data_IF_383342048678
#
_entry.id   IF_383342048678
#
_cell.length_a   1.000
_cell.length_b   1.000
_cell.length_c   1.000
_cell.angle_alpha   90.00
_cell.angle_beta   90.00
_cell.angle_gamma   90.00
#
_symmetry.space_group_name_H-M   'P 1'
#
loop_
_entity.id
_entity.type
_entity.pdbx_description
1 polymer ?
#
# COMPACT_ATOMS: atom_id res chain seq x y z
N UNK A 1 -44.25 -2.36 23.64
CA UNK A 1 -43.61 -1.62 22.63
C UNK A 1 -42.65 -1.86 21.70
N UNK A 2 -41.24 -1.88 22.81
CA UNK A 2 -39.78 -2.40 22.14
C UNK A 2 -39.61 -3.22 21.37
N UNK A 3 -40.39 -4.40 22.29
CA UNK A 3 -39.79 -5.97 21.33
C UNK A 3 -40.00 -6.25 19.45
N UNK A 4 -41.19 -5.16 19.40
CA UNK A 4 -41.66 -5.89 18.18
C UNK A 4 -40.84 -4.47 17.05
N UNK A 5 -40.19 -4.11 17.28
CA UNK A 5 -38.86 -3.19 16.08
C UNK A 5 -37.32 -3.72 15.61
N UNK A 6 -37.64 -4.98 16.02
CA UNK A 6 -35.90 -5.82 15.67
C UNK A 6 -36.15 -6.93 15.50
N UNK A 7 -36.58 -6.91 13.23
CA UNK A 7 -37.16 -7.61 12.63
C UNK A 7 -36.14 -8.50 12.06
N UNK A 8 -34.78 -8.12 12.51
CA UNK A 8 -33.89 -8.76 11.24
C UNK A 8 -32.38 -8.91 12.52
N UNK A 9 -31.41 -10.03 12.69
CA UNK A 9 -30.45 -10.47 13.34
C UNK A 9 -29.04 -10.33 12.24
N UNK A 10 -28.60 -9.29 11.98
CA UNK A 10 -27.48 -9.26 10.96
C UNK A 10 -26.19 -9.96 11.83
N UNK A 11 -25.82 -11.78 11.19
CA UNK A 11 -24.98 -12.20 11.68
C UNK A 11 -23.78 -12.01 10.82
N UNK A 12 -22.48 -11.64 11.46
CA UNK A 12 -21.43 -11.32 11.10
C UNK A 12 -20.53 -13.02 11.08
N UNK A 13 -20.02 -13.10 9.79
CA UNK A 13 -19.23 -14.45 9.36
C UNK A 13 -17.60 -13.93 9.84
N UNK A 14 -16.92 -14.50 10.02
CA UNK A 14 -15.50 -14.49 10.12
C UNK A 14 -15.27 -14.20 8.53
N UNK A 15 -14.22 -12.73 8.60
CA UNK A 15 -13.27 -12.79 7.40
C UNK A 15 -12.71 -14.04 7.00
N UNK A 16 -12.36 -14.40 5.19
CA UNK A 16 -11.66 -15.01 4.55
C UNK A 16 -10.18 -14.57 4.73
N UNK A 17 -9.29 -15.08 4.24
CA UNK A 17 -8.11 -14.92 3.94
C UNK A 17 -7.85 -13.50 2.28
N UNK A 18 -8.79 -13.97 1.95
CA UNK A 18 -8.76 -12.94 0.56
C UNK A 18 -9.51 -11.70 0.81
N UNK A 19 -10.65 -11.77 1.92
CA UNK A 19 -11.04 -10.57 2.02
C UNK A 19 -10.34 -9.60 2.89
N UNK A 20 -9.52 -10.51 3.52
CA UNK A 20 -8.11 -9.63 4.59
C UNK A 20 -7.61 -8.65 3.51
N UNK A 21 -7.02 -9.57 2.52
CA UNK A 21 -6.18 -8.69 1.58
C UNK A 21 -6.55 -8.10 0.96
N UNK A 22 -7.96 -7.93 0.57
CA UNK A 22 -9.00 -7.35 -0.27
C UNK A 22 -8.61 -5.68 1.20
N UNK A 23 -8.91 -6.00 2.37
CA UNK A 23 -9.26 -4.89 3.26
C UNK A 23 -7.61 -4.23 3.30
N UNK A 24 -6.54 -5.16 3.07
CA UNK A 24 -5.63 -4.62 3.07
C UNK A 24 -5.15 -3.65 1.60
N UNK A 25 -5.72 -4.15 0.59
CA UNK A 25 -5.50 -2.81 -0.53
C UNK A 25 -6.46 -1.65 -0.47
N UNK A 26 -7.33 -1.71 0.23
CA UNK A 26 -8.32 -0.55 0.50
C UNK A 26 -7.38 0.86 1.76
N UNK A 27 -6.74 -0.29 2.95
CA UNK A 27 -5.96 0.55 3.65
C UNK A 27 -4.82 1.03 3.16
N UNK A 28 -4.14 0.23 1.98
CA UNK A 28 -2.77 1.06 1.36
C UNK A 28 -3.33 2.04 0.42
N UNK A 29 -4.01 1.88 -0.32
CA UNK A 29 -5.07 2.90 -1.09
C UNK A 29 -5.19 4.27 -0.52
N UNK A 30 -5.70 4.09 0.61
CA UNK A 30 -5.61 5.13 1.48
C UNK A 30 -4.55 5.92 2.09
N UNK A 31 -3.35 4.91 2.07
CA UNK A 31 -1.56 5.36 2.05
C UNK A 31 -1.07 6.16 1.09
N UNK A 32 -1.19 5.40 0.07
CA UNK A 32 -1.09 5.96 -1.17
C UNK A 32 -1.62 7.56 -1.64
N UNK A 33 -2.96 7.82 -1.14
CA UNK A 33 -3.74 9.10 -1.45
C UNK A 33 -3.08 9.94 -0.56
N UNK A 34 -2.38 9.49 0.75
CA UNK A 34 -1.41 10.52 1.37
C UNK A 34 -0.34 11.06 1.11
N UNK A 35 0.47 10.44 0.32
CA UNK A 35 1.64 10.11 -0.35
C UNK A 35 1.73 10.78 -1.14
N UNK A 36 0.62 10.30 -2.50
CA UNK A 36 0.70 11.86 -3.25
C UNK A 36 0.28 13.16 -3.54
N UNK A 37 -0.32 13.48 -1.90
CA UNK A 37 0.11 15.12 -1.63
C UNK A 37 1.40 15.60 -0.98
N UNK A 38 2.04 14.48 -0.80
CA UNK A 38 4.10 14.60 -0.84
C UNK A 38 4.54 14.25 -2.22
N UNK A 39 3.62 13.98 -3.44
CA UNK A 39 4.86 13.90 -4.95
C UNK A 39 5.38 12.35 -4.58
N UNK A 40 4.82 11.76 -3.66
CA UNK A 40 5.04 10.21 -3.40
C UNK A 40 3.98 9.05 -3.78
N UNK A 41 4.47 7.94 -3.96
CA UNK A 41 3.50 6.61 -3.90
C UNK A 41 3.96 5.54 -3.23
N UNK A 42 3.06 4.46 -3.30
CA UNK A 42 2.97 3.21 -2.73
C UNK A 42 2.63 2.22 -3.49
N UNK A 43 3.54 1.10 -3.41
CA UNK A 43 3.32 -0.34 -4.22
C UNK A 43 3.68 -1.21 -3.38
N UNK A 44 3.33 -2.11 -3.34
CA UNK A 44 3.16 -3.55 -2.67
C UNK A 44 2.73 -4.87 -3.31
N UNK A 45 4.03 -5.48 -2.74
CA UNK A 45 4.00 -7.03 -4.01
C UNK A 45 2.76 -7.35 -3.12
N UNK A 46 2.57 -8.76 -3.94
CA UNK A 46 1.26 -9.75 -3.62
C UNK A 46 2.12 -10.17 -2.15
N UNK A 47 3.52 -10.72 -2.09
CA UNK A 47 3.99 -11.07 -0.78
C UNK A 47 3.89 -10.04 0.20
N UNK A 48 4.14 -8.87 0.13
CA UNK A 48 3.67 -8.48 1.22
C UNK A 48 1.89 -7.90 1.39
N UNK A 49 1.60 -8.10 0.54
CA UNK A 49 0.20 -7.82 1.13
C UNK A 49 -0.14 -9.03 2.11
N UNK A 50 -0.29 -10.43 1.76
CA UNK A 50 -0.21 -11.08 2.04
C UNK A 50 0.21 -11.91 3.51
N UNK A 51 1.45 -11.30 3.67
CA UNK A 51 2.23 -11.00 4.78
C UNK A 51 1.39 -10.26 5.73
N UNK A 52 1.41 -9.01 5.36
CA UNK A 52 0.23 -8.61 6.17
C UNK A 52 -1.17 -8.79 6.55
N UNK A 53 -1.50 -9.23 5.72
CA UNK A 53 -2.91 -10.40 6.16
C UNK A 53 -2.44 -11.52 7.17
N UNK A 54 -1.51 -11.84 7.22
CA UNK A 54 -1.28 -12.97 8.15
C UNK A 54 -0.85 -12.41 9.06
N UNK A 55 0.18 -11.59 9.50
CA UNK A 55 0.59 -10.75 10.67
C UNK A 55 -0.80 -9.64 11.53
N UNK A 56 -1.43 -9.35 10.77
CA UNK A 56 -2.90 -8.17 11.00
C UNK A 56 -3.75 -8.80 11.58
N UNK A 57 -4.11 -10.04 10.80
CA UNK A 57 -5.56 -10.59 11.17
C UNK A 57 -5.51 -11.39 12.22
N UNK A 58 -6.72 -11.63 13.24
CA UNK A 58 -6.54 -11.91 14.28
C UNK A 58 -8.45 -12.72 14.10
N UNK A 59 -8.41 -14.02 14.94
CA UNK A 59 -10.11 -14.62 14.70
C UNK A 59 -10.42 -14.12 15.14
N UNK A 60 -9.87 -13.71 16.54
CA UNK A 60 -11.43 -13.44 17.72
C UNK A 60 -11.27 -11.83 17.25
N UNK A 61 -10.26 -11.26 16.88
CA UNK A 61 -10.67 -9.66 16.53
C UNK A 61 -10.98 -9.44 15.00
N UNK A 62 -10.82 -9.35 14.68
CA UNK A 62 -11.15 -10.03 12.80
C UNK A 62 -9.91 -8.48 12.08
N UNK A 63 -10.14 -7.65 11.22
CA UNK A 63 -8.65 -7.11 10.82
C UNK A 63 -8.85 -6.03 11.49
N UNK A 64 -9.33 -6.01 12.61
CA UNK A 64 -8.77 -4.37 13.94
C UNK A 64 -8.06 -4.40 14.03
N UNK A 65 -6.84 -5.09 14.51
CA UNK A 65 -5.29 -5.09 14.50
C UNK A 65 -4.58 -4.63 13.16
N UNK A 66 -5.43 -5.10 12.06
CA UNK A 66 -4.60 -4.50 11.04
C UNK A 66 -3.70 -3.49 10.81
N UNK A 67 -4.51 -2.35 11.03
CA UNK A 67 -4.37 -0.59 10.67
C UNK A 67 -2.86 -0.43 11.75
N UNK A 68 -2.86 -1.28 12.80
CA UNK A 68 -1.75 -1.30 13.78
C UNK A 68 -0.62 -2.30 13.35
N UNK A 69 -0.89 -2.99 12.65
CA UNK A 69 0.46 -3.48 11.80
C UNK A 69 0.84 -3.09 10.68
N UNK A 70 -0.49 -2.19 9.86
CA UNK A 70 0.07 -1.73 8.65
C UNK A 70 1.20 -0.21 9.41
N UNK A 71 0.42 0.26 10.10
CA UNK A 71 0.87 1.32 10.66
C UNK A 71 2.50 0.76 11.30
N UNK A 72 2.56 0.38 12.08
CA UNK A 72 4.14 -0.20 12.76
C UNK A 72 5.08 -1.02 11.92
N UNK A 73 4.34 -1.41 10.86
CA UNK A 73 5.46 -2.71 10.15
C UNK A 73 5.55 -1.69 8.43
N UNK A 74 4.59 -0.93 8.40
CA UNK A 74 4.68 -0.14 6.68
C UNK A 74 5.62 1.48 7.38
N UNK A 75 4.11 2.18 7.62
CA UNK A 75 4.22 3.75 7.95
C UNK A 75 5.48 4.06 8.82
N UNK A 76 5.90 3.64 9.75
CA UNK A 76 6.60 4.21 10.50
C UNK A 76 8.64 3.89 10.28
N UNK A 77 8.61 2.99 9.80
CA UNK A 77 9.53 2.50 8.94
C UNK A 77 9.77 3.17 7.67
N UNK A 78 8.98 3.65 6.71
CA UNK A 78 8.73 4.58 5.60
C UNK A 78 9.20 5.63 6.07
N UNK A 79 8.41 6.33 7.38
CA UNK A 79 8.49 7.31 7.70
C UNK A 79 10.31 7.90 8.16
N UNK A 80 10.55 6.61 9.01
CA UNK A 80 12.25 6.57 9.11
C UNK A 80 13.18 6.71 8.02
N UNK A 81 12.85 6.18 7.45
CA UNK A 81 13.97 5.89 5.29
C UNK A 81 13.62 7.50 4.81
N UNK A 82 12.43 8.47 4.88
CA UNK A 82 11.93 9.54 4.32
C UNK A 82 13.17 10.65 5.14
N UNK A 83 13.34 10.41 6.62
CA UNK A 83 13.72 11.20 7.45
C UNK A 83 15.11 11.25 7.52
N UNK A 84 15.96 9.95 7.45
CA UNK A 84 17.44 9.76 7.10
C UNK A 84 18.08 9.91 5.70
N UNK A 85 16.56 9.80 4.45
CA UNK A 85 16.91 10.69 3.07
C UNK A 85 17.35 8.81 2.52
N UNK A 86 17.08 7.86 2.66
CA UNK A 86 16.81 6.89 2.31
C UNK A 86 16.16 6.81 0.95
N UNK A 87 14.92 7.34 1.09
CA UNK A 87 13.85 7.36 0.34
C UNK A 87 14.03 9.45 -0.79
N UNK A 88 14.18 9.85 -1.32
CA UNK A 88 13.65 10.53 -2.10
C UNK A 88 12.26 11.36 -2.47
N UNK A 89 12.00 12.25 -1.99
CA UNK A 89 11.00 12.99 -2.14
C UNK A 89 10.58 12.80 -3.89
N UNK A 90 9.13 12.51 -3.57
CA UNK A 90 8.93 12.55 -5.64
C UNK A 90 9.13 10.82 -6.22
N UNK A 91 9.69 9.91 -5.20
CA UNK A 91 9.81 8.53 -5.67
C UNK A 91 8.44 7.81 -5.31
N UNK A 92 8.36 6.50 -5.95
CA UNK A 92 7.59 5.65 -5.75
C UNK A 92 7.80 4.57 -5.19
N UNK A 93 7.49 4.21 -3.84
CA UNK A 93 8.40 3.37 -2.46
C UNK A 93 7.57 1.68 -3.04
N UNK A 94 8.36 0.44 -3.62
CA UNK A 94 7.68 -0.65 -3.49
C UNK A 94 8.37 -1.01 -2.31
N UNK A 95 7.25 -1.56 -2.17
CA UNK A 95 7.17 -2.45 -0.53
C UNK A 95 7.22 -4.16 -1.28
N UNK A 96 8.24 -5.09 -0.78
CA UNK A 96 8.40 -6.30 -0.91
C UNK A 96 8.68 -7.07 0.54
N UNK A 97 8.62 -8.79 0.29
CA UNK A 97 9.12 -9.26 1.42
C UNK A 97 10.41 -10.29 0.94
N UNK A 98 11.29 -10.18 2.29
CA UNK A 98 12.74 -11.20 1.88
C UNK A 98 12.32 -12.16 2.93
N UNK A 99 13.02 -13.21 2.67
CA UNK A 99 13.05 -14.37 4.09
C UNK A 99 12.39 -15.28 3.54
N UNK A 100 12.84 -16.47 4.41
CA UNK A 100 11.55 -17.70 4.20
C UNK A 100 11.07 -17.74 5.98
N UNK A 101 9.83 -18.33 5.84
CA UNK A 101 9.53 -19.19 7.20
C UNK A 101 8.95 -17.21 8.73
N UNK A 102 9.63 -17.29 9.58
CA UNK A 102 8.67 -16.84 10.24
C UNK A 102 9.91 -15.57 10.13
N UNK A 103 11.10 -15.08 9.67
CA UNK A 103 12.24 -14.22 9.18
C UNK A 103 11.86 -13.53 8.62
N UNK A 104 10.17 -13.98 7.69
CA UNK A 104 10.32 -12.35 6.50
C UNK A 104 10.24 -10.92 7.10
N UNK A 105 10.91 -10.01 6.10
CA UNK A 105 11.30 -8.61 6.89
C UNK A 105 10.76 -8.03 5.48
N UNK A 106 10.31 -6.81 5.64
CA UNK A 106 9.30 -5.85 4.77
C UNK A 106 10.69 -5.22 3.92
N UNK A 107 11.16 -5.33 2.72
CA UNK A 107 11.86 -4.31 1.98
C UNK A 107 11.49 -3.19 1.73
N UNK A 108 12.01 -1.97 1.48
CA UNK A 108 11.22 -0.92 0.40
C UNK A 108 12.84 -0.42 -0.32
N UNK A 109 11.64 -0.41 -1.70
CA UNK A 109 13.04 0.11 -2.81
C UNK A 109 12.26 1.43 -2.75
N UNK A 110 12.82 2.53 -3.29
CA UNK A 110 12.63 3.60 -3.69
C UNK A 110 13.31 3.36 -5.39
N UNK A 111 11.99 4.13 -6.28
CA UNK A 111 12.13 4.12 -7.64
C UNK A 111 11.84 5.67 -7.46
N UNK A 112 12.24 6.32 -8.18
CA UNK A 112 12.32 7.80 -8.82
C UNK A 112 10.68 7.86 -9.96
N UNK A 113 10.06 8.32 -9.33
CA UNK A 113 9.11 8.85 -10.40
C UNK A 113 9.29 9.71 -11.53
N UNK A 114 10.16 9.36 -12.59
CA UNK A 114 10.36 9.72 -13.83
C UNK A 114 9.24 10.08 -14.51
N UNK A 115 8.96 11.41 -14.09
CA UNK A 115 7.98 11.99 -15.16
C UNK A 115 8.47 11.47 -16.44
N UNK A 116 7.89 11.07 -17.12
CA UNK A 116 7.91 11.14 -18.44
C UNK A 116 8.49 12.25 -19.30
N UNK A 117 9.37 12.62 -19.98
CA UNK A 117 9.97 14.11 -20.88
C UNK A 117 8.58 14.24 -21.49
N UNK A 118 7.71 15.10 -21.16
CA UNK A 118 6.76 15.92 -21.74
C UNK A 118 7.04 16.61 -22.84
N UNK A 119 7.80 15.88 -23.89
CA UNK A 119 8.43 16.93 -25.69
C UNK A 119 7.65 15.77 -25.86
N UNK A 120 6.61 16.03 -26.95
CA UNK A 120 6.08 15.69 -28.19
C UNK A 120 7.68 15.35 -29.00
N UNK A 121 8.28 14.19 -29.70
CA UNK A 121 9.23 14.47 -30.66
C UNK A 121 8.65 15.22 -31.67
N UNK A 122 9.05 16.46 -31.59
CA UNK A 122 8.93 17.00 -32.50
C UNK A 122 10.38 17.30 -33.22
N UNK A 123 10.07 15.99 -34.35
CA UNK A 123 10.71 16.03 -35.66
C UNK A 123 10.67 17.18 -36.91
N UNK A 124 11.94 18.26 -36.22
CA UNK A 124 12.09 19.31 -36.83
C UNK A 124 11.23 19.24 -38.46
N UNK A 125 10.36 20.30 -38.74
CA UNK A 125 10.56 20.67 -39.83
C UNK A 125 11.81 21.42 -40.53
N UNK A 126 12.10 21.70 -41.55
CA UNK A 126 13.37 22.37 -41.97
C UNK A 126 14.13 21.10 -43.49
N UNK A 127 13.93 20.83 -44.48
CA UNK A 127 14.35 21.53 -45.27
C UNK A 127 15.86 21.36 -45.62
N UNK A 128 16.35 20.70 -47.16
CA UNK A 128 16.85 21.39 -48.12
C UNK A 128 16.73 20.26 -49.42
N UNK A 129 16.12 20.46 -50.50
CA UNK A 129 16.86 20.74 -51.56
C UNK A 129 18.07 19.36 -52.34
N UNK A 130 17.19 18.49 -53.21
CA UNK A 130 17.80 18.81 -54.74
C UNK A 130 17.07 17.72 -55.81
#
# INVERSE_FOLDING_TARGET
EFLNRIDDTIVFHQLTQDEIVSIVDLMIAALDLRLQDMNMGIELTFGAKALLAERGYDPVMGARPLRRTIQRDLEDPLSEKMLFGDIPQGSIVVVDVTGEGDEREFTFTATPKTELPDSPPIEAAGTIAE
#
